data_IF_630006516151
#
_entry.id   IF_630006516151
#
_cell.length_a   1.000
_cell.length_b   1.000
_cell.length_c   1.000
_cell.angle_alpha   90.00
_cell.angle_beta   90.00
_cell.angle_gamma   90.00
#
_symmetry.space_group_name_H-M   'P 1'
#
loop_
_entity.id
_entity.type
_entity.pdbx_description
1 polymer ?
#
# COMPACT_ATOMS: atom_id res chain seq x y z
N UNK A 1 -15.87 -36.08 20.41
CA UNK A 1 -14.67 -36.05 20.76
C UNK A 1 -13.81 -34.71 20.33
N UNK A 2 -13.59 -33.70 21.03
CA UNK A 2 -13.20 -32.31 20.15
C UNK A 2 -11.98 -32.84 20.17
N UNK A 3 -11.75 -31.94 18.68
CA UNK A 3 -9.77 -31.81 18.93
C UNK A 3 -9.63 -30.43 18.36
N UNK A 4 -9.17 -29.50 19.39
CA UNK A 4 -8.59 -28.54 19.58
C UNK A 4 -7.10 -28.48 19.23
N UNK A 5 -6.87 -28.29 17.62
CA UNK A 5 -5.59 -27.82 17.10
C UNK A 5 -5.48 -26.72 17.52
N UNK A 6 -4.27 -26.54 18.60
CA UNK A 6 -3.76 -25.24 19.13
C UNK A 6 -2.57 -25.24 18.84
N UNK A 7 -2.38 -24.19 17.19
CA UNK A 7 -1.09 -24.13 16.73
C UNK A 7 -0.62 -23.23 17.34
N UNK A 8 0.71 -23.52 18.60
CA UNK A 8 1.27 -22.96 19.23
C UNK A 8 2.37 -22.29 18.12
N UNK A 9 2.16 -21.23 17.75
CA UNK A 9 3.67 -20.79 16.19
C UNK A 9 4.44 -19.83 17.82
N UNK A 10 5.51 -20.67 18.40
CA UNK A 10 6.33 -19.45 18.94
C UNK A 10 7.69 -20.24 18.29
N UNK A 11 7.49 -19.56 16.98
CA UNK A 11 9.04 -19.15 16.68
C UNK A 11 9.93 -17.66 16.91
N UNK A 12 10.78 -17.85 17.89
CA UNK A 12 11.54 -16.72 18.29
C UNK A 12 12.35 -16.67 16.82
N UNK A 13 11.91 -16.28 15.93
CA UNK A 13 12.91 -15.54 15.13
C UNK A 13 13.90 -14.96 15.32
N UNK A 14 14.78 -15.21 16.24
CA UNK A 14 16.06 -14.36 16.40
C UNK A 14 16.99 -14.30 15.07
N UNK A 15 16.40 -14.03 13.80
CA UNK A 15 17.53 -14.04 12.88
C UNK A 15 16.54 -12.27 12.19
N UNK A 16 16.78 -11.09 12.35
CA UNK A 16 16.41 -9.93 11.89
C UNK A 16 16.72 -10.14 10.62
N UNK A 17 15.97 -10.63 9.63
CA UNK A 17 16.13 -11.34 8.02
C UNK A 17 16.33 -9.97 7.49
N UNK A 18 17.82 -9.76 7.07
CA UNK A 18 18.36 -8.10 6.70
C UNK A 18 17.46 -7.77 5.64
N UNK A 19 16.79 -6.53 6.46
CA UNK A 19 16.70 -5.65 5.05
C UNK A 19 17.43 -4.80 4.13
N UNK A 20 17.38 -5.01 2.64
CA UNK A 20 18.12 -4.79 1.76
C UNK A 20 17.80 -3.10 1.28
N UNK A 21 18.67 -2.24 1.99
CA UNK A 21 18.97 -1.04 1.45
C UNK A 21 18.25 -1.04 -0.44
N UNK A 22 17.39 -0.35 -0.32
CA UNK A 22 17.39 -0.23 -2.16
C UNK A 22 18.33 1.23 -2.35
N UNK A 23 17.55 2.61 -1.23
CA UNK A 23 18.07 3.67 -1.69
C UNK A 23 18.63 4.64 -0.46
N UNK A 24 19.56 5.21 0.05
CA UNK A 24 19.81 6.07 1.45
C UNK A 24 19.12 7.36 1.37
N UNK A 25 18.28 7.89 0.39
CA UNK A 25 17.78 9.33 0.23
C UNK A 25 16.35 9.30 0.52
N UNK A 26 15.60 10.33 1.03
CA UNK A 26 14.27 10.71 1.12
C UNK A 26 13.41 10.62 -0.22
N UNK A 27 13.72 11.46 -1.88
CA UNK A 27 13.38 11.41 -2.98
C UNK A 27 13.11 10.05 -3.40
N UNK A 28 13.95 9.13 -2.98
CA UNK A 28 13.35 7.97 -3.11
C UNK A 28 13.14 6.74 -2.06
N UNK A 29 12.73 7.16 -1.33
CA UNK A 29 11.56 6.50 -0.58
C UNK A 29 10.97 5.75 -0.70
N UNK A 30 9.84 4.64 -1.01
CA UNK A 30 9.07 3.72 -1.42
C UNK A 30 7.77 4.26 -0.90
N UNK A 31 6.63 4.80 -0.96
CA UNK A 31 5.04 5.36 -0.72
C UNK A 31 4.22 4.25 -1.13
N UNK A 32 4.92 3.18 -1.93
CA UNK A 32 3.64 2.42 -2.89
C UNK A 32 4.49 1.46 -3.72
N UNK A 33 3.67 0.41 -4.04
CA UNK A 33 4.51 -1.03 -5.12
C UNK A 33 3.28 -1.80 -5.62
N UNK A 34 3.87 -1.86 -7.12
CA UNK A 34 2.91 -2.57 -7.83
C UNK A 34 4.23 -3.67 -8.43
N UNK A 35 3.68 -4.69 -8.49
CA UNK A 35 4.50 -5.48 -9.41
C UNK A 35 4.48 -5.39 -11.50
N UNK A 36 5.65 -5.26 -11.75
CA UNK A 36 5.62 -4.90 -12.94
C UNK A 36 7.06 -5.72 -14.03
N UNK A 37 6.82 -6.57 -15.07
CA UNK A 37 7.65 -7.06 -16.12
C UNK A 37 8.64 -8.20 -15.29
N UNK A 38 9.80 -7.63 -14.94
CA UNK A 38 10.54 -8.47 -13.84
C UNK A 38 11.08 -7.61 -12.20
N UNK A 39 10.23 -6.48 -12.22
CA UNK A 39 10.55 -5.91 -11.08
C UNK A 39 9.46 -5.46 -10.46
N UNK A 40 8.79 -3.99 -10.25
CA UNK A 40 8.31 -3.59 -9.83
C UNK A 40 8.19 -2.02 -10.31
N UNK A 41 7.14 -1.18 -10.33
CA UNK A 41 6.56 0.19 -9.79
C UNK A 41 6.32 0.49 -8.66
N UNK A 42 7.10 1.74 -8.51
CA UNK A 42 7.24 2.01 -7.19
C UNK A 42 7.25 3.42 -7.25
N UNK A 43 5.77 4.57 -6.07
CA UNK A 43 5.92 5.44 -6.12
C UNK A 43 6.53 6.03 -5.29
N UNK A 44 6.11 7.80 -5.07
CA UNK A 44 7.29 8.82 -4.27
C UNK A 44 6.25 9.58 -3.51
N UNK A 45 6.51 10.00 -2.37
CA UNK A 45 5.64 11.25 -1.79
C UNK A 45 7.29 12.07 -2.05
N UNK A 46 6.86 12.65 -3.26
CA UNK A 46 7.60 13.89 -3.86
C UNK A 46 6.68 14.70 -4.08
N UNK A 47 7.22 15.98 -3.62
CA UNK A 47 6.42 17.14 -3.99
C UNK A 47 7.07 18.26 -4.68
N UNK A 48 8.63 18.11 -5.15
CA UNK A 48 9.05 18.90 -6.03
C UNK A 48 9.03 18.78 -7.35
N UNK A 49 9.26 19.62 -7.91
CA UNK A 49 9.79 19.23 -9.91
C UNK A 49 11.05 18.92 -9.75
N UNK A 50 11.34 17.60 -11.07
CA UNK A 50 12.62 17.24 -11.36
C UNK A 50 12.85 15.84 -10.23
N UNK A 51 12.13 16.00 -9.35
CA UNK A 51 12.30 14.94 -8.08
C UNK A 51 11.01 13.66 -9.13
N UNK A 52 11.59 12.60 -8.59
CA UNK A 52 10.66 11.53 -9.16
C UNK A 52 9.34 10.93 -8.54
N UNK A 53 7.77 10.68 -9.24
CA UNK A 53 7.01 10.24 -8.81
C UNK A 53 6.88 9.08 -8.90
N UNK A 54 7.43 8.69 -10.42
CA UNK A 54 7.68 6.93 -10.42
C UNK A 54 8.83 6.66 -11.16
N UNK A 55 8.97 5.44 -9.70
CA UNK A 55 10.52 4.68 -10.51
C UNK A 55 9.86 3.36 -10.53
N UNK A 56 10.88 2.40 -11.74
CA UNK A 56 10.97 1.01 -11.79
C UNK A 56 12.03 0.15 -11.19
N UNK A 57 12.21 -0.03 -10.23
CA UNK A 57 13.01 -0.93 -9.18
C UNK A 57 12.89 -2.43 -9.49
N UNK A 58 14.48 -2.61 -10.07
CA UNK A 58 14.68 -3.79 -11.05
C UNK A 58 15.12 -4.71 -9.90
N UNK A 59 15.33 -6.18 -10.18
CA UNK A 59 15.61 -7.54 -9.28
C UNK A 59 16.72 -7.01 -8.42
N UNK A 60 17.39 -6.13 -9.21
CA UNK A 60 19.26 -6.27 -8.93
C UNK A 60 19.24 -4.69 -7.74
N UNK A 61 18.01 -4.57 -7.05
CA UNK A 61 17.72 -3.35 -6.12
C UNK A 61 17.81 -2.09 -6.89
N UNK A 62 17.68 -1.74 -8.08
CA UNK A 62 17.75 -0.81 -8.49
C UNK A 62 17.20 0.53 -9.50
N UNK A 63 16.90 1.60 -9.08
CA UNK A 63 15.90 2.40 -9.45
C UNK A 63 16.16 2.95 -10.49
N UNK A 64 15.21 2.79 -11.29
CA UNK A 64 14.89 3.77 -12.75
C UNK A 64 13.79 4.49 -13.02
N UNK A 65 13.81 5.58 -12.74
CA UNK A 65 13.13 7.13 -13.02
C UNK A 65 11.91 6.65 -14.58
N UNK A 66 10.56 6.35 -14.05
CA UNK A 66 9.79 6.82 -15.06
C UNK A 66 9.43 8.65 -15.11
N UNK A 67 9.42 8.79 -16.52
CA UNK A 67 8.70 9.75 -17.33
C UNK A 67 6.93 9.52 -17.38
N UNK A 68 7.07 10.64 -16.48
CA UNK A 68 5.85 11.26 -16.33
C UNK A 68 5.70 12.53 -17.36
N UNK A 69 3.96 12.39 -18.19
CA UNK A 69 3.48 13.22 -18.55
C UNK A 69 3.88 14.84 -17.88
N UNK A 70 4.32 15.61 -18.60
CA UNK A 70 4.05 17.13 -17.97
C UNK A 70 2.98 17.59 -18.69
N UNK A 71 2.75 18.70 -18.08
CA UNK A 71 3.31 19.79 -17.12
C UNK A 71 2.63 19.48 -15.45
N UNK A 72 1.69 18.48 -15.30
CA UNK A 72 0.75 18.59 -14.21
C UNK A 72 1.36 16.93 -13.92
N UNK A 73 2.66 17.48 -12.62
CA UNK A 73 3.33 16.54 -11.84
C UNK A 73 1.62 16.05 -10.47
N UNK A 74 2.06 14.77 -10.45
CA UNK A 74 0.74 14.36 -9.27
C UNK A 74 1.63 15.29 -7.93
N UNK A 75 0.90 15.64 -6.85
CA UNK A 75 0.67 16.45 -5.75
C UNK A 75 1.98 15.06 -4.78
N UNK A 76 1.60 14.30 -4.66
CA UNK A 76 2.17 13.15 -3.52
C UNK A 76 1.58 11.63 -3.26
N UNK A 77 2.53 10.77 -4.74
CA UNK A 77 1.93 9.33 -4.82
C UNK A 77 1.81 8.52 -3.40
N UNK A 78 0.99 7.92 -3.01
CA UNK A 78 1.11 7.01 -1.27
C UNK A 78 0.23 5.89 -1.87
N UNK A 79 0.12 5.38 -3.35
CA UNK A 79 -0.03 4.20 -3.56
C UNK A 79 -0.07 4.01 -5.33
N UNK A 80 0.35 2.48 -5.69
CA UNK A 80 -0.01 2.74 -7.15
C UNK A 80 -0.26 0.52 -6.90
N UNK A 81 -1.16 0.53 -7.80
CA UNK A 81 -1.55 -0.56 -7.79
C UNK A 81 -1.80 -1.24 -9.36
N UNK A 82 -1.47 -2.30 -10.02
CA UNK A 82 -1.64 -3.14 -10.93
C UNK A 82 -3.53 -3.21 -11.46
N UNK A 83 -3.66 -2.89 -12.48
CA UNK A 83 -5.17 -2.75 -12.68
C UNK A 83 -6.01 -4.26 -13.31
N UNK A 84 -6.46 -5.09 -12.61
CA UNK A 84 -6.39 -6.51 -13.09
C UNK A 84 -7.44 -6.46 -14.56
N UNK A 85 -6.26 -7.51 -14.57
CA UNK A 85 -6.59 -8.33 -16.61
C UNK A 85 -5.18 -7.55 -17.28
N UNK A 86 -4.67 -6.75 -16.39
CA UNK A 86 -3.96 -5.77 -17.36
C UNK A 86 -1.92 -5.95 -17.03
N UNK A 87 -1.19 -6.00 -17.84
CA UNK A 87 0.32 -6.21 -17.47
C UNK A 87 1.26 -5.09 -17.52
N UNK A 88 0.51 -3.60 -17.71
CA UNK A 88 1.23 -2.53 -18.04
C UNK A 88 -0.20 -1.46 -17.40
N UNK A 89 -1.04 -1.86 -17.06
CA UNK A 89 -2.01 -0.37 -16.46
C UNK A 89 -2.04 -0.92 -15.31
N UNK A 90 -1.69 0.34 -14.82
CA UNK A 90 -1.80 0.76 -13.26
C UNK A 90 -2.64 2.28 -12.61
N UNK A 91 -2.95 2.16 -11.43
CA UNK A 91 -3.83 3.26 -10.51
C UNK A 91 -2.54 3.83 -9.83
N UNK A 92 -2.48 4.59 -9.63
CA UNK A 92 -2.01 5.35 -8.77
C UNK A 92 -2.52 6.56 -7.77
N UNK A 93 -2.31 6.88 -6.64
CA UNK A 93 -3.42 7.61 -5.52
C UNK A 93 -2.27 8.99 -5.11
N UNK A 94 -2.90 9.77 -4.61
CA UNK A 94 -2.45 11.07 -3.87
C UNK A 94 -2.78 11.26 -2.65
N UNK A 95 -2.38 11.64 -1.42
CA UNK A 95 -3.14 11.70 0.15
C UNK A 95 -4.08 12.37 0.08
N UNK A 96 -4.34 13.60 -1.04
CA UNK A 96 -5.66 13.81 -1.29
C UNK A 96 -6.79 13.44 -1.77
N UNK A 97 -6.66 11.78 -2.33
CA UNK A 97 -7.50 10.68 -2.85
C UNK A 97 -7.49 11.24 -4.51
N UNK A 98 -6.98 11.87 -4.99
CA UNK A 98 -6.54 11.99 -6.79
C UNK A 98 -5.94 10.98 -7.03
N UNK A 99 -6.62 10.03 -7.86
CA UNK A 99 -6.10 9.07 -8.91
C UNK A 99 -5.73 8.93 -10.18
N UNK A 100 -5.00 8.31 -10.80
CA UNK A 100 -4.44 8.27 -12.40
C UNK A 100 -4.77 6.96 -12.34
N UNK A 101 -5.27 6.73 -13.45
CA UNK A 101 -5.58 5.59 -14.48
C UNK A 101 -4.32 5.77 -15.46
N UNK A 102 -2.78 4.64 -15.70
CA UNK A 102 -2.26 5.18 -16.81
C UNK A 102 -1.38 3.99 -17.27
N UNK A 103 -1.14 3.89 -18.65
CA UNK A 103 -0.30 2.57 -19.22
C UNK A 103 1.00 3.12 -19.07
N UNK A 104 1.68 2.03 -18.74
CA UNK A 104 3.66 1.97 -18.52
C UNK A 104 4.13 1.80 -19.93
N UNK A 105 4.86 2.59 -20.94
CA UNK A 105 6.06 1.25 -21.63
C UNK A 105 6.67 0.73 -21.48
N UNK A 106 6.80 -0.74 -21.34
CA UNK A 106 7.88 -1.52 -20.85
C UNK A 106 9.41 -1.64 -21.66
N UNK A 107 9.36 -0.72 -22.55
CA UNK A 107 10.79 -0.57 -23.08
C UNK A 107 11.23 0.68 -22.82
N UNK A 108 10.21 1.77 -23.05
CA UNK A 108 11.16 2.93 -22.56
C UNK A 108 10.48 4.10 -21.50
N UNK A 109 9.90 2.88 -20.32
CA UNK A 109 9.45 3.91 -19.30
C UNK A 109 8.33 5.28 -19.30
N UNK A 110 8.19 5.31 -19.97
CA UNK A 110 7.04 6.26 -20.93
C UNK A 110 5.62 6.04 -19.98
N UNK A 111 4.89 7.35 -19.06
CA UNK A 111 3.72 6.86 -18.90
C UNK A 111 2.78 7.44 -19.82
N UNK A 112 1.62 7.14 -20.16
CA UNK A 112 0.37 7.38 -20.83
C UNK A 112 -0.65 7.35 -19.57
N UNK A 113 -1.04 9.13 -19.69
CA UNK A 113 -2.41 8.99 -18.67
C UNK A 113 -3.84 8.85 -19.38
N UNK A 114 -4.13 7.94 -19.03
CA UNK A 114 -5.72 7.30 -19.17
C UNK A 114 -6.94 8.15 -18.54
N UNK A 115 -6.62 8.71 -17.37
CA UNK A 115 -7.79 8.66 -17.05
C UNK A 115 -7.47 9.98 -15.72
N UNK A 116 -8.68 10.39 -15.11
CA UNK A 116 -8.18 11.00 -13.45
C UNK A 116 -9.15 11.31 -12.53
N UNK A 117 -9.52 10.95 -11.77
CA UNK A 117 -10.60 11.30 -10.96
C UNK A 117 -10.14 11.46 -9.36
N UNK A 118 -11.19 11.92 -8.37
CA UNK A 118 -11.09 12.10 -7.06
C UNK A 118 -12.04 10.99 -6.37
N UNK A 119 -11.40 10.00 -5.69
CA UNK A 119 -11.70 8.90 -4.71
C UNK A 119 -13.41 9.57 -3.99
N UNK A 120 -14.06 9.15 -4.30
CA UNK A 120 -15.42 10.13 -3.67
C UNK A 120 -15.30 9.16 -1.96
N UNK A 121 -16.33 10.67 -0.82
CA UNK A 121 -16.35 9.93 0.67
C UNK A 121 -15.29 10.50 1.19
N UNK A 122 -13.95 11.10 0.83
CA UNK A 122 -13.19 11.60 0.94
C UNK A 122 -13.76 12.98 2.15
N UNK A 123 -12.72 13.75 3.01
CA UNK A 123 -13.04 14.87 3.62
C UNK A 123 -11.52 15.38 3.77
N UNK A 124 -11.53 16.81 3.94
CA UNK A 124 -10.47 17.80 3.84
C UNK A 124 -9.84 17.57 5.31
N UNK A 125 -10.23 16.45 5.65
CA UNK A 125 -9.55 16.31 7.01
C UNK A 125 -8.73 14.54 6.83
N UNK A 126 -9.01 14.53 5.89
CA UNK A 126 -8.16 12.95 5.82
C UNK A 126 -7.08 13.16 4.76
N UNK A 127 -5.66 12.24 5.38
CA UNK A 127 -4.72 11.92 4.32
C UNK A 127 -4.47 10.75 3.98
N UNK A 128 -5.16 10.45 2.55
CA UNK A 128 -4.85 8.68 2.19
C UNK A 128 -3.34 8.33 2.13
N UNK A 129 -2.98 7.31 2.73
CA UNK A 129 -1.98 6.24 2.59
C UNK A 129 -2.05 4.38 2.18
N UNK A 130 -3.43 4.49 2.29
CA UNK A 130 -3.72 3.16 1.92
C UNK A 130 -4.58 3.02 0.41
N UNK A 131 -4.29 2.54 -0.22
CA UNK A 131 -4.74 2.05 -1.75
C UNK A 131 -4.79 0.24 -2.14
N UNK A 132 -5.38 -0.20 -2.45
CA UNK A 132 -5.50 -1.44 -2.98
C UNK A 132 -7.04 -1.50 -3.82
N UNK A 133 -7.06 -2.62 -4.88
CA UNK A 133 -7.50 -2.92 -6.38
C UNK A 133 -7.77 -4.35 -5.80
N UNK A 134 -9.32 -4.90 -5.94
CA UNK A 134 -9.80 -5.86 -5.90
C UNK A 134 -10.49 -6.91 -7.21
N UNK A 135 -10.51 -7.99 -8.06
CA UNK A 135 -11.41 -8.01 -8.69
C UNK A 135 -11.98 -9.35 -8.19
N UNK A 136 -13.95 -8.56 -8.01
CA UNK A 136 -14.53 -9.05 -8.16
C UNK A 136 -15.45 -9.98 -8.81
N UNK A 137 -16.41 -10.66 -8.96
CA UNK A 137 -17.09 -11.37 -9.64
C UNK A 137 -18.16 -10.14 -10.38
N UNK A 138 -18.56 -9.35 -9.26
CA UNK A 138 -19.49 -8.01 -9.62
C UNK A 138 -18.63 -7.12 -10.16
N UNK A 139 -17.29 -7.37 -10.69
CA UNK A 139 -16.50 -6.29 -11.04
C UNK A 139 -14.75 -5.53 -10.39
N UNK A 140 -14.45 -4.15 -10.40
CA UNK A 140 -13.45 -3.65 -9.53
C UNK A 140 -13.50 -3.31 -8.52
N UNK A 141 -13.23 -3.71 -7.27
CA UNK A 141 -13.43 -3.24 -5.86
C UNK A 141 -12.16 -2.12 -5.97
N UNK A 142 -11.98 -1.16 -5.45
CA UNK A 142 -11.45 0.13 -5.09
C UNK A 142 -11.62 -0.13 -3.19
N UNK A 143 -10.44 -0.32 -2.78
CA UNK A 143 -10.46 0.25 -1.01
C UNK A 143 -9.56 0.87 -1.01
N UNK A 144 -9.71 1.98 0.14
CA UNK A 144 -8.96 2.68 0.42
C UNK A 144 -8.90 3.57 1.87
N UNK A 145 -7.69 4.01 2.35
CA UNK A 145 -7.28 4.62 3.57
C UNK A 145 -6.87 5.45 4.08
N UNK A 146 -7.55 6.47 4.97
CA UNK A 146 -6.45 7.28 5.51
C UNK A 146 -5.70 7.10 7.03
N UNK A 147 -4.78 7.65 6.37
CA UNK A 147 -3.69 7.16 7.69
C UNK A 147 -4.04 7.55 9.20
N UNK A 148 -5.35 8.50 9.25
CA UNK A 148 -5.32 8.54 10.77
C UNK A 148 -4.32 9.11 11.69
N UNK A 149 -4.46 9.28 13.15
CA UNK A 149 -2.71 9.83 13.49
C UNK A 149 -3.40 9.39 15.46
N UNK A 150 -2.27 9.81 16.16
CA UNK A 150 -2.70 9.40 17.74
C UNK A 150 -3.66 10.01 18.00
N UNK A 151 -4.40 10.91 17.47
CA UNK A 151 -5.76 11.23 18.18
C UNK A 151 -6.94 11.36 17.28
N UNK A 152 -7.20 11.00 16.30
CA UNK A 152 -8.22 10.75 15.25
C UNK A 152 -7.55 9.36 14.37
N UNK A 153 -8.61 8.18 14.55
CA UNK A 153 -8.75 7.21 14.18
C UNK A 153 -9.13 6.49 12.48
N UNK A 154 -8.61 6.31 12.24
CA UNK A 154 -8.60 5.62 10.29
C UNK A 154 -9.76 5.57 10.21
N UNK A 155 -10.28 6.21 8.65
CA UNK A 155 -11.29 5.64 7.87
C UNK A 155 -10.71 4.51 6.55
N UNK A 156 -11.32 3.41 6.34
CA UNK A 156 -11.12 2.94 5.15
C UNK A 156 -12.40 2.75 4.44
N UNK A 157 -12.69 2.92 3.25
CA UNK A 157 -13.91 3.33 2.51
C UNK A 157 -13.80 2.10 1.32
N UNK A 158 -14.50 1.28 1.18
CA UNK A 158 -14.95 0.19 -0.34
C UNK A 158 -15.46 0.81 -0.90
N UNK A 159 -15.19 0.73 -2.66
CA UNK A 159 -15.91 1.45 -3.51
C UNK A 159 -16.14 0.57 -4.49
N UNK A 160 -17.00 0.74 -5.54
CA UNK A 160 -17.32 0.05 -7.12
C UNK A 160 -16.89 0.82 -7.83
N UNK A 161 -15.74 0.23 -9.00
CA UNK A 161 -15.51 0.72 -9.92
C UNK A 161 -15.80 0.59 -10.94
N UNK A 162 -16.95 1.43 -12.07
CA UNK A 162 -17.23 1.04 -13.33
C UNK A 162 -16.51 2.03 -14.43
N UNK A 163 -15.42 0.78 -15.50
CA UNK A 163 -14.55 1.30 -16.20
C UNK A 163 -15.72 2.26 -17.47
N UNK A 164 -16.51 1.61 -17.46
CA UNK A 164 -17.62 1.58 -18.70
C UNK A 164 -17.95 3.29 -18.77
N UNK A 165 -18.45 3.73 -17.05
CA UNK A 165 -18.97 5.24 -16.75
C UNK A 165 -17.78 5.95 -16.38
N UNK A 166 -17.13 5.23 -16.32
CA UNK A 166 -15.94 5.81 -15.40
C UNK A 166 -16.06 6.84 -14.38
N UNK A 167 -16.48 5.66 -13.27
CA UNK A 167 -17.41 6.42 -11.99
C UNK A 167 -17.22 5.43 -10.79
N UNK A 168 -17.16 5.94 -9.92
CA UNK A 168 -16.54 5.08 -8.65
C UNK A 168 -17.96 5.43 -7.44
N UNK A 169 -18.81 4.79 -6.97
CA UNK A 169 -19.68 4.50 -6.09
C UNK A 169 -19.05 3.79 -4.74
N UNK A 170 -19.20 4.90 -3.32
CA UNK A 170 -18.82 4.65 -2.41
C UNK A 170 -19.74 3.54 -1.86
N UNK A 171 -19.63 2.25 -1.53
CA UNK A 171 -20.08 0.98 -0.65
C UNK A 171 -20.12 1.40 0.08
N UNK A 172 -18.97 1.17 1.35
CA UNK A 172 -19.17 0.72 2.83
C UNK A 172 -18.12 1.86 2.84
N UNK A 173 -17.78 2.31 4.30
CA UNK A 173 -17.05 2.84 5.27
C UNK A 173 -16.95 2.34 6.79
N UNK A 174 -15.19 2.03 6.90
CA UNK A 174 -15.14 1.55 8.39
C UNK A 174 -14.36 2.43 9.09
N UNK A 175 -14.49 2.23 10.32
CA UNK A 175 -13.57 3.19 11.33
C UNK A 175 -11.76 1.98 11.75
N UNK A 176 -11.01 2.38 12.22
CA UNK A 176 -9.96 1.32 11.82
C UNK A 176 -9.18 1.75 12.92
N UNK A 177 -9.03 1.36 13.88
CA UNK A 177 -7.98 1.73 15.53
C UNK A 177 -6.86 0.65 15.59
N UNK A 178 -5.85 0.58 15.33
CA UNK A 178 -5.11 -0.68 15.47
C UNK A 178 -3.77 -0.51 16.87
N UNK A 179 -3.79 -1.64 17.46
CA UNK A 179 -3.50 -1.02 18.99
C UNK A 179 -1.79 -1.28 19.01
N UNK A 180 -1.23 -1.22 17.62
CA UNK A 180 0.10 -1.29 17.76
C UNK A 180 0.51 -0.26 16.12
N UNK A 181 1.49 0.82 16.25
CA UNK A 181 1.89 1.30 16.98
C UNK A 181 1.21 1.99 17.97
N UNK A 182 1.34 2.45 19.35
CA UNK A 182 1.16 3.02 20.32
C UNK A 182 1.24 5.00 20.37
N UNK A 183 1.94 5.48 19.63
CA UNK A 183 2.71 6.95 19.68
C UNK A 183 2.90 7.29 18.39
N UNK A 184 2.95 8.52 17.86
CA UNK A 184 2.82 8.61 16.32
C UNK A 184 2.32 8.12 15.63
N UNK A 185 0.87 7.54 16.25
CA UNK A 185 0.56 6.06 15.07
C UNK A 185 -0.20 6.87 13.97
N UNK A 186 -0.25 6.29 12.88
CA UNK A 186 -0.54 5.98 11.80
C UNK A 186 -1.58 4.32 11.56
N UNK A 187 -2.83 4.40 11.20
CA UNK A 187 -3.21 2.70 11.56
C UNK A 187 -3.23 2.18 9.95
N UNK A 188 -2.88 2.90 9.07
CA UNK A 188 -2.74 2.62 7.34
C UNK A 188 -2.30 3.23 7.07
N UNK A 189 -0.89 2.58 6.72
CA UNK A 189 0.27 2.87 5.97
C UNK A 189 0.67 2.70 4.51
N UNK A 190 0.10 1.34 4.53
CA UNK A 190 -0.34 1.10 3.23
C UNK A 190 -1.43 -0.41 3.11
N UNK A 191 -2.19 -0.72 2.19
CA UNK A 191 -3.42 -1.34 1.86
C UNK A 191 -2.78 -2.73 0.44
N UNK A 192 -3.10 -3.87 1.01
CA UNK A 192 -2.39 -5.19 0.29
C UNK A 192 -3.70 -6.01 -0.08
N UNK A 193 -3.30 -6.70 -1.09
CA UNK A 193 -4.64 -7.92 -0.51
C UNK A 193 -3.99 -8.78 -1.23
N UNK A 194 -4.32 -10.26 -0.60
CA UNK A 194 -3.75 -11.26 -0.84
C UNK A 194 -4.67 -12.32 -2.08
N UNK A 195 -3.94 -13.29 -2.49
CA UNK A 195 -4.90 -14.00 -3.56
C UNK A 195 -6.09 -14.31 -3.10
N UNK A 196 -6.44 -14.63 -1.67
CA UNK A 196 -7.24 -15.20 -0.98
C UNK A 196 -8.37 -14.18 -1.05
N UNK A 197 -8.31 -13.07 -1.10
CA UNK A 197 -8.71 -11.99 -0.64
C UNK A 197 -8.72 -11.47 0.58
N UNK A 198 -7.94 -11.38 1.37
CA UNK A 198 -7.56 -11.47 2.52
C UNK A 198 -6.71 -9.89 2.41
N UNK A 199 -7.92 -9.12 3.39
CA UNK A 199 -7.10 -7.65 3.48
C UNK A 199 -5.68 -6.96 4.17
N UNK A 200 -4.91 -6.55 3.67
CA UNK A 200 -3.65 -6.08 4.73
C UNK A 200 -3.43 -4.80 4.81
N UNK A 201 -2.99 -4.06 5.90
CA UNK A 201 -2.45 -3.31 6.12
C UNK A 201 -1.36 -3.26 7.12
N UNK A 202 -0.54 -2.10 7.16
CA UNK A 202 0.75 -1.29 7.88
C UNK A 202 0.03 -0.87 8.51
N UNK A 203 0.47 -0.34 10.13
CA UNK A 203 0.31 0.76 11.04
C UNK A 203 1.52 0.77 11.45
N UNK A 204 1.79 2.28 10.76
CA UNK A 204 3.32 2.49 11.04
C UNK A 204 3.21 3.98 12.61
N UNK A 205 4.60 4.21 12.98
CA UNK A 205 5.00 4.86 13.93
C UNK A 205 6.00 6.28 12.99
N UNK A 206 4.99 7.39 12.94
CA UNK A 206 6.21 8.29 12.22
C UNK A 206 6.37 9.70 13.25
N UNK A 207 7.09 9.65 14.20
CA UNK A 207 7.41 10.91 15.05
C UNK A 207 8.35 11.90 13.98
N UNK A 208 8.59 11.73 12.56
CA UNK A 208 9.48 12.82 11.83
C UNK A 208 9.98 11.95 11.11
N UNK A 209 10.77 12.67 10.64
CA UNK A 209 12.15 12.65 9.10
C UNK A 209 13.42 11.69 9.51
N UNK A 210 13.52 11.67 10.98
CA UNK A 210 14.31 10.65 11.64
C UNK A 210 13.97 9.57 12.77
N UNK A 211 12.97 9.03 12.67
CA UNK A 211 12.01 8.15 13.53
C UNK A 211 12.68 8.20 15.11
N UNK A 212 12.58 7.00 15.87
CA UNK A 212 12.60 5.75 15.24
C UNK A 212 11.20 5.16 14.98
N UNK A 213 11.07 4.69 13.04
CA UNK A 213 9.90 3.61 13.41
C UNK A 213 10.03 2.74 13.62
N UNK A 214 8.57 2.44 13.60
CA UNK A 214 8.05 1.06 13.82
C UNK A 214 6.92 0.51 13.41
N UNK A 215 6.88 0.00 12.95
CA UNK A 215 6.03 -0.69 11.85
C UNK A 215 4.77 -2.01 12.60
N UNK A 216 3.82 -2.47 11.97
CA UNK A 216 3.16 -3.73 12.55
C UNK A 216 1.90 -4.03 11.40
N UNK A 217 2.38 -5.12 11.22
CA UNK A 217 1.25 -5.69 10.27
C UNK A 217 0.17 -6.51 10.48
N UNK A 218 -1.45 -5.88 9.92
CA UNK A 218 -2.16 -6.75 10.41
C UNK A 218 -3.14 -6.95 9.09
N UNK A 219 -3.75 -8.44 9.27
CA UNK A 219 -4.99 -8.92 8.38
C UNK A 219 -5.99 -8.22 9.36
N UNK A 220 -6.48 -7.22 8.27
CA UNK A 220 -7.80 -6.28 8.93
C UNK A 220 -9.05 -6.90 8.60
N UNK A 221 -9.20 -7.57 7.80
CA UNK A 221 -10.45 -8.43 7.04
C UNK A 221 -10.44 -9.32 5.86
N UNK A 222 -11.40 -9.37 4.70
CA UNK A 222 -11.61 -10.32 3.96
C UNK A 222 -12.53 -9.80 2.89
N UNK A 223 -11.87 -9.78 2.05
CA UNK A 223 -12.93 -9.30 1.10
C UNK A 223 -13.90 -10.62 0.31
N UNK A 224 -14.67 -10.86 -0.10
CA UNK A 224 -15.70 -12.08 -0.34
C UNK A 224 -15.67 -11.88 -1.90
N UNK A 225 -15.84 -12.87 -2.84
CA UNK A 225 -16.02 -13.09 -4.38
C UNK A 225 -16.93 -12.57 -4.74
N UNK A 226 -18.03 -11.93 -4.59
CA UNK A 226 -18.98 -10.27 -4.83
C UNK A 226 -17.93 -8.94 -4.49
N UNK A 227 -17.28 -9.15 -3.57
CA UNK A 227 -16.54 -7.82 -3.07
C UNK A 227 -16.95 -7.13 -1.97
N UNK A 228 -17.77 -7.96 -1.43
CA UNK A 228 -18.38 -7.21 0.06
C UNK A 228 -16.64 -7.42 0.90
N UNK A 229 -16.64 -6.41 1.75
CA UNK A 229 -15.35 -6.31 2.78
C UNK A 229 -16.67 -7.10 4.35
N UNK A 230 -15.41 -7.81 4.31
CA UNK A 230 -16.06 -8.58 5.75
C UNK A 230 -14.65 -8.01 6.63
N UNK A 231 -14.90 -6.92 7.40
CA UNK A 231 -13.98 -5.93 8.50
C UNK A 231 -13.87 -7.23 9.66
N UNK A 232 -13.12 -7.62 9.92
CA UNK A 232 -12.58 -8.14 11.23
C UNK A 232 -13.00 -7.82 13.00
N UNK A 233 -13.79 -7.94 13.57
CA UNK A 233 -14.16 -7.35 15.27
C UNK A 233 -12.62 -6.88 15.89
N UNK A 234 -12.85 -5.32 15.59
CA UNK A 234 -12.02 -4.39 16.27
C UNK A 234 -10.74 -5.44 17.42
N UNK A 235 -11.43 -5.98 18.14
CA UNK A 235 -11.45 -6.47 19.50
C UNK A 235 -10.07 -8.27 19.30
N UNK A 236 -10.03 -8.39 17.85
CA UNK A 236 -9.71 -9.52 17.55
C UNK A 236 -8.68 -9.15 16.49
N UNK A 237 -8.20 -8.16 16.39
CA UNK A 237 -7.17 -7.37 15.41
C UNK A 237 -5.70 -7.23 16.46
N UNK A 238 -4.82 -8.42 16.18
CA UNK A 238 -3.28 -8.23 16.55
C UNK A 238 -2.39 -8.63 15.59
N UNK A 239 -1.29 -7.79 15.66
CA UNK A 239 -0.34 -7.00 14.58
C UNK A 239 0.68 -9.24 14.37
N UNK A 240 0.71 -9.35 13.31
CA UNK A 240 0.93 -10.57 12.82
C UNK A 240 2.42 -10.81 12.48
N UNK A 241 2.81 -9.12 12.09
CA UNK A 241 4.74 -9.42 12.21
C UNK A 241 4.41 -7.45 12.96
N UNK A 242 5.74 -7.60 13.62
CA UNK A 242 5.97 -6.29 14.11
C UNK A 242 7.48 -6.05 13.87
N UNK A 243 7.77 -4.73 13.11
CA UNK A 243 9.00 -4.61 13.27
C UNK A 243 9.45 -3.28 13.05
N UNK A 244 11.20 -3.23 13.91
CA UNK A 244 11.33 -1.95 14.51
C UNK A 244 12.27 -1.42 13.60
N UNK A 245 12.23 -0.06 13.60
CA UNK A 245 13.46 0.81 12.47
C UNK A 245 13.22 1.07 11.24
N UNK A 246 11.80 0.60 10.78
CA UNK A 246 11.09 0.62 9.32
C UNK A 246 10.33 1.14 9.93
N UNK A 247 9.57 2.28 8.39
CA UNK A 247 8.36 2.55 7.88
C UNK A 247 7.62 2.40 6.80
N UNK A 248 6.95 0.81 7.48
CA UNK A 248 6.37 0.36 6.07
C UNK A 248 5.24 0.89 5.27
N UNK A 249 5.35 0.99 4.42
CA UNK A 249 4.44 1.99 3.30
C UNK A 249 4.45 1.81 1.65
N UNK A 250 4.40 0.35 1.76
CA UNK A 250 4.31 -0.08 0.65
C UNK A 250 4.44 -1.62 0.24
N UNK A 251 3.17 -2.64 0.15
CA UNK A 251 3.00 -4.00 0.70
C UNK A 251 2.50 -4.50 -0.91
N UNK A 252 3.32 -6.01 -1.28
CA UNK A 252 2.22 -6.82 -2.71
C UNK A 252 2.77 -8.22 -2.18
N UNK A 253 2.19 -8.61 -2.71
CA UNK A 253 1.49 -9.86 -2.59
C UNK A 253 2.44 -10.58 -3.93
N UNK A 254 3.51 -11.31 -4.15
CA UNK A 254 3.83 -11.98 -5.03
C UNK A 254 3.92 -13.98 -5.21
N UNK A 255 3.84 -14.39 -5.53
CA UNK A 255 4.23 -16.00 -5.43
C UNK A 255 3.85 -16.48 -3.78
N UNK A 256 3.15 -16.06 -3.70
CA UNK A 256 3.33 -16.03 -1.93
C UNK A 256 3.96 -15.99 -1.03
N UNK A 257 4.74 -15.05 -1.31
CA UNK A 257 5.46 -14.17 -0.54
C UNK A 257 5.00 -12.81 -0.42
N UNK A 258 4.64 -12.32 0.91
CA UNK A 258 4.60 -10.46 1.04
C UNK A 258 5.73 -9.70 0.87
N UNK A 259 5.73 -8.68 0.25
CA UNK A 259 7.02 -7.94 -0.23
C UNK A 259 6.90 -6.80 0.80
N UNK A 260 7.79 -6.27 1.62
CA UNK A 260 7.36 -5.08 1.93
C UNK A 260 8.72 -3.91 1.53
N UNK A 261 8.07 -2.91 1.70
CA UNK A 261 9.44 -1.75 0.91
C UNK A 261 9.18 -0.51 2.03
N UNK A 262 10.04 0.56 2.39
CA UNK A 262 9.73 1.35 3.11
C UNK A 262 9.60 3.29 2.70
N UNK A 263 9.49 4.14 3.14
CA UNK A 263 9.55 5.14 3.44
C UNK A 263 10.12 5.81 4.42
N UNK A 264 11.40 5.58 5.15
CA UNK A 264 12.25 5.70 6.38
C UNK A 264 12.60 7.58 6.09
N UNK A 265 12.01 7.82 5.62
CA UNK A 265 12.19 9.56 4.93
C UNK A 265 13.69 9.67 5.06
N UNK A 266 14.52 10.01 6.06
CA UNK A 266 15.94 10.41 5.48
C UNK A 266 16.83 9.36 5.17
N UNK A 267 16.14 8.41 5.71
CA UNK A 267 16.89 7.04 5.64
C UNK A 267 16.60 6.38 4.01
N UNK A 268 15.91 6.83 3.28
CA UNK A 268 15.57 6.25 2.22
C UNK A 268 14.79 5.09 1.90
N UNK A 269 14.62 4.06 1.15
CA UNK A 269 13.83 2.88 1.39
C UNK A 269 14.84 1.83 1.13
N UNK A 270 14.26 0.77 2.12
CA UNK A 270 14.27 -0.68 1.85
C UNK A 270 13.60 -1.76 1.67
N UNK A 271 13.95 -3.08 1.56
CA UNK A 271 13.12 -4.33 1.64
C UNK A 271 13.15 -5.39 2.27
N UNK A 272 12.05 -5.85 2.33
CA UNK A 272 12.29 -7.57 3.00
C UNK A 272 11.22 -8.02 2.49
N UNK A 273 11.30 -9.23 2.60
CA UNK A 273 10.87 -10.44 1.57
C UNK A 273 10.50 -11.49 2.77
N UNK A 274 9.34 -11.58 3.15
CA UNK A 274 8.47 -12.59 3.84
C UNK A 274 8.31 -13.86 2.63
N UNK A 275 8.97 -14.85 3.36
CA UNK A 275 8.32 -16.38 2.23
C UNK A 275 7.45 -17.41 2.87
N UNK A 276 6.35 -18.01 2.16
CA UNK A 276 5.55 -18.74 2.54
C UNK A 276 4.49 -17.54 3.63
N UNK A 277 4.13 -16.77 2.31
CA UNK A 277 3.46 -15.81 3.80
C UNK A 277 1.87 -16.42 3.72
N UNK A 278 1.26 -17.28 2.86
CA UNK A 278 -0.21 -17.90 2.59
C UNK A 278 -0.16 -19.07 1.67
#
# INVERSE_FOLDING_TARGET
>A
MKYLLLIILTSFLSGQSDWIQIHGSRQFSISGVARFENGYIVVHDNKKKKQPRLSFLERSYKLRKLIWPEPNLPYDLEAVHLMPGFSNKFIAMESTGKAYIFLVDPFDFRVELLNTFTLPGITSKMNLEGFAVYQSAQGIIFIYGDRGSEKRKSTLITSFYSAEKNKINVIEKFIIDLPVPKKAKRNIGDLAIDRNGAVWTAATSDPGNNGPFKSAIYQIGQLNNVGTFNYNHPTLLKPLLIVDNQKVEAMTFENNELILMTDNENFGSSLFIIKEAF
#
